data_IF_160627909166
#
_entry.id   IF_160627909166
#
_cell.length_a   1.000
_cell.length_b   1.000
_cell.length_c   1.000
_cell.angle_alpha   90.00
_cell.angle_beta   90.00
_cell.angle_gamma   90.00
#
_symmetry.space_group_name_H-M   'P 1'
#
loop_
_entity.id
_entity.type
_entity.pdbx_description
1 polymer ?
#
# COMPACT_ATOMS: atom_id res chain seq x y z
N UNK A 1 -10.18 7.19 10.92
CA UNK A 1 -10.05 7.74 12.75
C UNK A 1 -10.89 8.92 12.59
N UNK A 2 -11.35 9.15 13.84
CA UNK A 2 -11.95 10.47 14.10
C UNK A 2 -11.08 11.43 14.97
N UNK A 3 -10.59 12.72 14.02
CA UNK A 3 -9.69 13.23 15.03
C UNK A 3 -10.54 14.16 15.40
N UNK A 4 -9.74 15.39 16.75
CA UNK A 4 -10.28 16.33 17.31
C UNK A 4 -10.80 17.42 16.27
N UNK A 5 -12.13 18.01 15.74
CA UNK A 5 -12.70 18.84 14.68
C UNK A 5 -11.64 19.88 14.74
N UNK A 6 -11.26 20.31 15.57
CA UNK A 6 -10.59 21.68 16.12
C UNK A 6 -8.99 21.51 15.44
N UNK A 7 -8.59 20.64 15.42
CA UNK A 7 -7.20 20.55 14.63
C UNK A 7 -6.96 18.99 13.54
N UNK A 8 -8.06 18.80 12.83
CA UNK A 8 -8.48 17.71 12.07
C UNK A 8 -7.19 18.05 11.12
N UNK A 9 -6.96 18.48 10.68
CA UNK A 9 -5.68 18.97 9.33
C UNK A 9 -4.81 18.60 9.65
N UNK A 10 -4.00 18.97 10.97
CA UNK A 10 -3.07 18.70 11.63
C UNK A 10 -2.83 17.60 12.18
N UNK A 11 -4.04 16.61 12.51
CA UNK A 11 -3.43 15.22 12.41
C UNK A 11 -3.93 14.10 11.12
N UNK A 12 -4.50 14.92 10.21
CA UNK A 12 -4.35 14.39 8.95
C UNK A 12 -2.99 13.98 8.48
N UNK A 13 -2.85 15.63 8.44
CA UNK A 13 -1.14 15.29 7.23
C UNK A 13 -0.23 15.12 8.37
N UNK A 14 -0.14 15.03 9.89
CA UNK A 14 0.62 13.96 10.64
C UNK A 14 0.06 12.45 10.49
N UNK A 15 -0.84 12.01 10.20
CA UNK A 15 -0.90 10.51 9.66
C UNK A 15 -0.67 10.81 8.32
N UNK A 16 -0.44 11.62 7.81
CA UNK A 16 0.23 11.13 6.16
C UNK A 16 1.82 11.13 5.86
N UNK A 17 2.14 11.91 6.83
CA UNK A 17 3.63 11.53 7.04
C UNK A 17 4.72 10.84 7.45
N UNK A 18 3.52 10.11 9.18
CA UNK A 18 4.31 8.84 9.56
C UNK A 18 3.76 7.47 8.40
N UNK A 19 2.31 7.55 8.15
CA UNK A 19 2.03 6.35 7.34
C UNK A 19 2.76 5.45 6.14
N UNK A 20 2.77 4.67 5.83
CA UNK A 20 3.66 3.71 5.30
C UNK A 20 3.27 3.75 3.94
N UNK A 21 3.85 3.45 3.30
CA UNK A 21 3.68 3.11 1.24
C UNK A 21 2.60 2.41 1.25
N UNK A 22 1.25 2.70 0.13
CA UNK A 22 0.41 1.81 0.12
C UNK A 22 -0.66 1.94 1.27
N UNK A 23 -0.65 2.65 2.27
CA UNK A 23 -1.57 3.06 3.28
C UNK A 23 -2.54 3.80 2.89
N UNK A 24 -3.44 3.76 3.30
CA UNK A 24 -5.32 4.32 3.23
C UNK A 24 -5.45 5.25 4.50
N UNK A 25 -5.67 6.19 4.64
CA UNK A 25 -5.73 7.03 5.57
C UNK A 25 -7.34 7.89 5.18
N UNK A 26 -8.47 6.88 6.39
CA UNK A 26 -10.31 7.29 6.72
C UNK A 26 -9.98 8.19 7.50
N UNK A 27 -10.25 9.54 7.24
CA UNK A 27 -10.16 10.43 8.24
C UNK A 27 -11.80 11.18 8.16
N UNK A 28 -11.96 11.78 9.31
CA UNK A 28 -13.31 12.41 9.27
C UNK A 28 -12.86 14.01 9.87
N UNK A 29 -13.45 14.87 9.30
CA UNK A 29 -13.42 16.19 9.75
C UNK A 29 -14.02 16.89 9.62
N UNK A 30 -14.29 18.58 9.52
CA UNK A 30 -15.32 19.47 9.53
C UNK A 30 -15.27 19.84 7.92
N UNK A 31 -16.64 19.95 7.25
CA UNK A 31 -16.74 20.02 5.83
C UNK A 31 -16.09 20.68 5.25
N UNK A 32 -15.91 21.95 6.29
CA UNK A 32 -15.55 23.17 5.96
C UNK A 32 -14.10 23.18 5.94
N UNK A 33 -13.02 22.08 6.79
CA UNK A 33 -11.96 21.90 6.54
C UNK A 33 -11.08 21.41 5.10
N UNK A 34 -12.09 21.09 4.39
CA UNK A 34 -11.93 20.23 3.10
C UNK A 34 -12.36 21.76 2.21
N UNK A 35 -13.24 22.40 2.26
CA UNK A 35 -13.30 23.78 1.16
C UNK A 35 -12.78 24.77 1.26
N UNK A 36 -12.51 25.12 2.73
CA UNK A 36 -11.54 26.42 3.03
C UNK A 36 -10.47 26.01 3.04
N UNK A 37 -8.96 26.74 2.08
CA UNK A 37 -7.75 26.42 2.33
C UNK A 37 -7.68 27.44 3.00
N UNK A 38 -7.66 28.81 4.13
CA UNK A 38 -7.23 29.84 4.72
C UNK A 38 -5.76 29.51 5.38
N UNK A 39 -5.90 28.55 5.82
CA UNK A 39 -4.91 28.24 6.57
C UNK A 39 -3.44 27.06 6.11
N UNK A 40 -2.48 27.49 6.31
CA UNK A 40 -1.32 26.64 5.74
C UNK A 40 -1.52 25.25 5.96
N UNK A 41 -1.61 24.68 6.92
CA UNK A 41 -2.30 23.05 7.01
C UNK A 41 -3.55 22.93 6.11
N UNK A 42 -4.65 23.88 5.95
CA UNK A 42 -5.71 23.30 4.96
C UNK A 42 -5.28 23.26 3.66
N UNK A 43 -4.75 23.99 3.15
CA UNK A 43 -3.84 24.48 1.88
C UNK A 43 -2.93 22.83 1.32
N UNK A 44 -2.10 22.55 2.47
CA UNK A 44 -1.20 21.40 2.50
C UNK A 44 -2.17 19.72 2.28
N UNK A 45 -3.05 20.48 2.89
CA UNK A 45 -3.89 19.08 3.07
C UNK A 45 -4.51 19.05 1.95
N UNK A 46 -5.63 20.05 1.23
CA UNK A 46 -6.21 20.56 0.02
C UNK A 46 -5.26 19.81 -1.07
N UNK A 47 -4.56 20.19 -1.06
CA UNK A 47 -3.13 19.38 -2.18
C UNK A 47 -3.15 18.07 -2.04
N UNK A 48 -2.74 17.85 -1.06
CA UNK A 48 -2.83 15.74 -0.61
C UNK A 48 -4.18 15.35 -1.32
N UNK A 49 -5.36 15.85 -0.58
CA UNK A 49 -6.44 15.28 -1.01
C UNK A 49 -6.84 15.53 -3.19
N UNK A 50 -6.22 16.63 -3.13
CA UNK A 50 -6.02 16.77 -5.09
C UNK A 50 -5.33 15.46 -5.97
N UNK A 51 -4.25 15.32 -4.61
CA UNK A 51 -3.35 14.44 -6.02
C UNK A 51 -3.43 13.18 -5.29
N UNK A 52 -3.77 12.47 -4.10
CA UNK A 52 -3.80 11.59 -3.91
C UNK A 52 -5.51 10.70 -2.83
N UNK A 53 -5.97 11.90 -2.93
CA UNK A 53 -7.58 11.53 -2.33
C UNK A 53 -8.31 10.96 -3.36
N UNK A 54 -9.39 9.84 -2.83
CA UNK A 54 -10.93 9.53 -3.10
C UNK A 54 -11.98 10.76 -3.25
N UNK A 55 -12.87 10.80 -4.15
CA UNK A 55 -13.37 12.04 -4.25
C UNK A 55 -14.33 12.01 -2.24
N UNK A 56 -14.07 13.15 -1.99
CA UNK A 56 -14.54 13.44 -0.61
C UNK A 56 -16.13 13.59 -0.58
N UNK A 57 -16.18 13.35 0.78
CA UNK A 57 -17.71 12.44 0.55
C UNK A 57 -18.58 13.77 2.17
N UNK A 58 -19.26 14.41 1.36
CA UNK A 58 -20.26 15.57 2.67
C UNK A 58 -20.98 14.25 3.18
N UNK A 59 -21.18 13.68 4.74
CA UNK A 59 -21.88 12.91 5.52
C UNK A 59 -23.17 14.01 6.36
N UNK A 60 -23.16 15.40 5.97
CA UNK A 60 -24.07 16.15 6.88
C UNK A 60 -23.40 15.97 8.19
N UNK A 61 -24.83 16.63 9.16
CA UNK A 61 -24.55 16.81 10.62
C UNK A 61 -24.78 15.36 11.09
N UNK A 62 -23.95 14.27 11.02
CA UNK A 62 -23.64 13.42 11.86
C UNK A 62 -24.37 13.01 13.19
N UNK A 63 -23.34 14.42 14.09
CA UNK A 63 -23.53 14.35 15.68
C UNK A 63 -24.60 15.17 15.78
N UNK A 64 -25.73 15.80 15.44
CA UNK A 64 -26.51 16.43 16.10
C UNK A 64 -27.55 15.42 17.20
N UNK A 65 -27.54 13.82 16.97
CA UNK A 65 -28.25 13.19 17.88
C UNK A 65 -27.10 12.40 19.16
N UNK A 66 -25.81 12.86 18.72
CA UNK A 66 -24.82 12.20 19.83
C UNK A 66 -24.93 12.76 21.05
N UNK A 67 -24.37 11.96 22.30
CA UNK A 67 -24.00 12.32 23.40
C UNK A 67 -23.57 13.53 23.76
N UNK A 68 -22.44 13.92 22.59
CA UNK A 68 -21.86 15.36 22.52
C UNK A 68 -22.01 15.88 21.26
N UNK A 69 -23.12 16.42 21.04
CA UNK A 69 -23.86 17.02 19.92
C UNK A 69 -22.55 18.55 19.84
N UNK A 70 -22.96 18.45 18.22
CA UNK A 70 -22.17 19.34 17.35
C UNK A 70 -23.12 19.74 16.42
N UNK A 71 -23.26 21.46 16.14
CA UNK A 71 -23.98 21.55 14.81
C UNK A 71 -22.95 21.89 13.44
N UNK A 72 -22.12 20.78 13.36
CA UNK A 72 -21.28 20.83 11.93
C UNK A 72 -21.75 20.34 10.96
N UNK A 73 -21.47 20.60 9.71
CA UNK A 73 -21.63 19.46 8.52
C UNK A 73 -19.83 18.62 8.85
N UNK A 74 -19.85 16.93 8.51
CA UNK A 74 -19.16 15.90 8.90
C UNK A 74 -18.91 15.85 6.93
N UNK A 75 -17.34 15.60 6.60
CA UNK A 75 -16.69 15.57 5.86
C UNK A 75 -16.00 13.98 5.69
N UNK A 76 -15.90 13.33 4.93
CA UNK A 76 -14.88 12.38 5.11
C UNK A 76 -14.12 12.19 4.10
N UNK A 77 -12.62 11.91 4.30
CA UNK A 77 -11.66 12.14 3.57
C UNK A 77 -10.88 10.81 3.67
N UNK A 78 -10.44 10.34 2.27
CA UNK A 78 -9.82 9.03 2.08
C UNK A 78 -8.84 9.40 1.52
N UNK A 79 -7.93 9.37 1.57
CA UNK A 79 -6.43 9.45 1.15
C UNK A 79 -5.63 7.97 0.88
N UNK A 80 -4.88 7.79 -0.42
CA UNK A 80 -4.20 6.73 -0.81
C UNK A 80 -3.14 7.07 -1.17
N UNK A 81 -1.74 6.92 0.39
CA UNK A 81 -0.38 7.19 -0.11
C UNK A 81 0.01 5.94 -1.07
N UNK A 82 0.60 6.52 -2.26
CA UNK A 82 1.19 5.74 -3.38
C UNK A 82 2.26 5.02 -2.85
N UNK A 83 2.91 3.75 -3.74
CA UNK A 83 4.13 2.92 -3.40
C UNK A 83 4.97 3.85 -4.06
N UNK A 84 6.19 4.63 -3.60
CA UNK A 84 6.61 5.22 -4.42
C UNK A 84 8.57 4.46 -4.38
N UNK A 85 8.34 4.08 -3.68
CA UNK A 85 9.79 2.95 -3.37
C UNK A 85 10.63 2.56 -4.93
N UNK A 86 11.39 3.06 -5.26
CA UNK A 86 12.92 2.51 -6.62
C UNK A 86 13.82 1.87 -5.76
N UNK A 87 13.69 1.77 -3.98
CA UNK A 87 14.69 1.17 -3.45
C UNK A 87 13.68 0.99 -2.31
N UNK A 88 13.29 -0.64 -2.37
CA UNK A 88 12.82 -0.97 -1.34
C UNK A 88 14.18 -1.46 -0.84
N UNK A 89 14.70 -1.11 0.18
CA UNK A 89 15.58 -2.22 1.40
C UNK A 89 15.09 -2.96 2.25
N UNK A 90 15.78 -3.93 1.53
CA UNK A 90 15.21 -5.48 1.87
C UNK A 90 15.18 -5.65 3.33
N UNK A 91 15.16 -5.07 4.09
CA UNK A 91 14.80 -4.92 6.23
C UNK A 91 13.38 -5.38 6.57
N UNK A 92 12.46 -5.10 5.70
CA UNK A 92 11.08 -4.58 6.28
C UNK A 92 10.11 -5.64 5.48
N UNK A 93 10.86 -7.13 5.20
CA UNK A 93 8.74 -7.84 5.10
C UNK A 93 9.06 -8.35 6.35
N UNK A 94 7.51 -7.17 6.84
CA UNK A 94 6.62 -8.00 7.51
C UNK A 94 6.24 -9.07 7.36
N UNK A 95 7.33 -10.49 8.02
CA UNK A 95 6.75 -11.42 7.97
C UNK A 95 6.57 -11.42 9.71
N UNK A 96 6.71 -10.60 10.57
CA UNK A 96 6.59 -10.12 11.75
C UNK A 96 4.98 -9.89 11.94
N UNK A 97 4.03 -10.58 12.02
CA UNK A 97 3.05 -10.23 13.41
C UNK A 97 3.01 -10.00 14.41
N UNK A 98 3.27 -8.32 14.01
CA UNK A 98 3.40 -7.21 15.13
C UNK A 98 1.95 -7.55 15.92
N UNK A 99 1.55 -8.24 16.92
CA UNK A 99 0.50 -8.13 17.49
C UNK A 99 0.03 -6.87 17.93
N UNK A 100 -0.73 -6.01 17.10
CA UNK A 100 -0.91 -4.46 17.65
C UNK A 100 -2.26 -5.01 18.94
N UNK A 101 -2.07 -4.31 20.21
CA UNK A 101 -3.51 -4.98 21.19
C UNK A 101 -4.63 -3.67 20.22
N UNK A 102 -5.25 -5.03 20.08
CA UNK A 102 -6.80 -5.30 20.31
C UNK A 102 -7.51 -4.18 20.52
N UNK A 103 -8.08 -2.84 20.58
CA UNK A 103 -9.17 -2.08 20.95
C UNK A 103 -10.10 -1.46 19.90
N UNK A 104 -11.65 -2.63 19.60
CA UNK A 104 -12.44 -1.71 18.75
C UNK A 104 -12.21 -2.27 17.59
N UNK A 105 -12.29 -3.37 16.52
CA UNK A 105 -13.68 -4.09 15.87
C UNK A 105 -13.32 -3.63 14.47
N UNK A 106 -12.87 -4.70 13.78
CA UNK A 106 -13.64 -4.59 12.43
C UNK A 106 -12.37 -4.08 11.53
N UNK A 107 -11.09 -4.67 11.40
CA UNK A 107 -10.27 -4.58 10.03
C UNK A 107 -10.49 -5.63 9.86
N UNK A 108 -11.21 -5.50 8.20
CA UNK A 108 -11.21 -6.34 7.29
C UNK A 108 -10.20 -6.76 6.40
N UNK A 109 -9.39 -7.74 7.14
CA UNK A 109 -8.25 -7.82 6.37
C UNK A 109 -8.42 -8.27 4.84
N UNK A 110 -8.02 -7.14 4.01
CA UNK A 110 -8.05 -7.19 2.92
C UNK A 110 -6.88 -8.69 2.22
N UNK A 111 -7.64 -9.39 2.05
CA UNK A 111 -6.74 -10.92 1.81
C UNK A 111 -6.24 -10.75 0.79
N UNK A 112 -7.18 -9.92 -0.46
CA UNK A 112 -6.77 -9.75 -2.20
C UNK A 112 -5.40 -8.69 -2.45
N UNK A 113 -5.57 -7.84 -0.91
CA UNK A 113 -4.62 -6.90 -1.14
C UNK A 113 -3.15 -7.48 -0.63
N UNK A 114 -3.54 -8.48 0.27
CA UNK A 114 -1.77 -9.09 0.44
C UNK A 114 -1.83 -10.19 -0.28
N UNK A 115 -1.93 -10.79 -0.44
CA UNK A 115 -2.11 -11.70 -2.07
C UNK A 115 -1.58 -11.25 -3.13
N UNK A 116 -1.87 -10.04 -3.60
CA UNK A 116 -1.59 -9.07 -4.63
C UNK A 116 -0.03 -8.04 -4.40
N UNK A 117 0.18 -7.63 -3.09
CA UNK A 117 1.72 -7.66 -2.47
C UNK A 117 2.46 -8.28 -3.08
N UNK A 118 2.39 -9.85 -2.61
CA UNK A 118 3.61 -10.56 -2.60
C UNK A 118 3.67 -11.35 -3.55
N UNK A 119 2.57 -11.30 -5.03
CA UNK A 119 2.84 -11.42 -6.20
C UNK A 119 3.50 -10.19 -7.02
N UNK A 120 3.41 -9.05 -6.62
CA UNK A 120 3.68 -8.13 -7.36
C UNK A 120 5.96 -7.73 -6.63
N UNK A 121 5.78 -8.86 -5.26
CA UNK A 121 7.30 -8.47 -4.55
C UNK A 121 7.78 -10.34 -5.12
N UNK A 122 7.00 -11.31 -5.11
CA UNK A 122 7.69 -12.29 -5.97
C UNK A 122 8.16 -12.08 -7.35
N UNK A 123 6.80 -11.44 -8.58
CA UNK A 123 7.75 -11.12 -9.92
C UNK A 123 8.80 -10.19 -9.81
N UNK A 124 8.98 -9.19 -8.95
CA UNK A 124 10.64 -8.36 -8.84
C UNK A 124 11.47 -8.91 -8.70
N UNK A 125 11.06 -9.67 -7.71
CA UNK A 125 12.26 -10.76 -6.95
C UNK A 125 12.84 -11.72 -8.28
N UNK A 126 11.98 -12.10 -9.25
CA UNK A 126 12.81 -12.78 -10.04
C UNK A 126 13.35 -11.74 -11.17
N UNK A 127 12.93 -10.72 -11.47
CA UNK A 127 13.97 -9.70 -12.10
C UNK A 127 14.94 -9.37 -11.43
N UNK A 128 15.33 -9.85 -10.37
CA UNK A 128 16.47 -9.41 -9.60
C UNK A 128 17.33 -11.17 -9.83
N UNK A 129 16.32 -11.68 -9.58
CA UNK A 129 17.46 -12.90 -10.10
C UNK A 129 17.95 -13.40 -11.67
N UNK A 130 17.02 -12.77 -12.29
CA UNK A 130 17.71 -12.71 -13.79
C UNK A 130 18.86 -11.65 -13.60
N UNK A 131 19.07 -10.55 -13.32
CA UNK A 131 20.03 -9.69 -13.28
C UNK A 131 21.50 -10.51 -12.50
N UNK A 132 21.07 -11.06 -11.33
CA UNK A 132 22.14 -11.92 -10.59
C UNK A 132 22.86 -12.77 -11.33
N UNK A 133 21.60 -13.82 -12.18
CA UNK A 133 22.11 -14.94 -12.84
C UNK A 133 22.91 -14.30 -14.26
N UNK A 134 22.65 -13.07 -14.66
CA UNK A 134 23.82 -12.18 -15.89
C UNK A 134 25.10 -11.92 -15.22
N UNK A 135 24.69 -11.26 -14.19
CA UNK A 135 26.29 -10.92 -13.89
C UNK A 135 27.02 -12.06 -13.39
N UNK A 136 26.74 -13.26 -12.44
CA UNK A 136 27.22 -14.89 -12.34
C UNK A 136 27.65 -15.20 -13.60
N UNK A 137 27.38 -15.24 -14.76
CA UNK A 137 27.41 -15.94 -16.15
C UNK A 137 28.83 -14.78 -16.84
N UNK A 138 28.98 -13.71 -16.38
CA UNK A 138 30.14 -12.98 -16.76
C UNK A 138 31.06 -13.06 -16.72
N UNK A 139 30.85 -13.17 -15.03
CA UNK A 139 32.72 -13.58 -14.23
C UNK A 139 32.80 -15.20 -14.43
N UNK A 140 31.70 -15.92 -14.32
CA UNK A 140 32.04 -17.36 -15.21
C UNK A 140 32.75 -17.71 -16.43
N UNK A 141 32.04 -17.00 -17.57
CA UNK A 141 32.70 -16.77 -18.79
C UNK A 141 34.04 -16.92 -18.82
N UNK A 142 34.68 -15.74 -17.95
CA UNK A 142 36.10 -15.43 -18.26
C UNK A 142 37.19 -15.97 -17.92
N UNK A 143 36.48 -17.69 -17.11
CA UNK A 143 37.40 -18.13 -16.61
C UNK A 143 37.06 -19.93 -16.88
N UNK A 144 36.58 -19.62 -18.74
CA UNK A 144 36.02 -21.07 -19.24
C UNK A 144 34.79 -21.85 -18.77
N UNK A 145 34.24 -21.55 -17.22
CA UNK A 145 33.22 -22.39 -16.46
C UNK A 145 32.10 -22.44 -17.11
N UNK A 146 32.57 -23.66 -18.06
CA UNK A 146 31.01 -23.76 -19.10
C UNK A 146 30.70 -22.37 -19.97
N UNK A 147 30.08 -22.85 -21.09
CA UNK A 147 29.42 -22.08 -22.14
C UNK A 147 28.51 -21.83 -22.38
N UNK A 148 28.50 -21.28 -21.02
CA UNK A 148 26.61 -20.95 -20.24
C UNK A 148 26.38 -21.15 -18.78
N UNK A 149 26.72 -20.70 -17.83
CA UNK A 149 26.15 -21.24 -16.76
C UNK A 149 24.63 -20.67 -16.52
N UNK A 150 23.77 -21.77 -16.36
CA UNK A 150 22.37 -21.80 -16.59
C UNK A 150 21.51 -21.69 -15.13
N UNK A 151 20.47 -20.93 -15.02
CA UNK A 151 19.88 -20.83 -13.52
C UNK A 151 18.61 -21.23 -14.25
N UNK A 152 17.89 -22.65 -13.77
CA UNK A 152 16.76 -22.68 -13.76
C UNK A 152 15.31 -22.30 -12.44
N UNK A 153 14.64 -21.93 -12.44
CA UNK A 153 13.36 -21.55 -11.91
C UNK A 153 12.03 -22.61 -12.73
N UNK A 154 11.64 -23.69 -11.59
CA UNK A 154 10.38 -24.54 -12.03
C UNK A 154 9.91 -24.81 -11.28
N UNK A 155 8.48 -24.51 -11.52
CA UNK A 155 7.02 -25.13 -10.69
C UNK A 155 6.59 -25.61 -11.17
N UNK A 156 6.33 -27.21 -11.25
CA UNK A 156 5.71 -28.18 -12.14
C UNK A 156 5.96 -28.09 -14.08
N UNK A 157 6.97 -27.29 -14.02
CA UNK A 157 7.50 -26.65 -15.50
C UNK A 157 8.29 -25.74 -15.01
N UNK A 158 9.40 -25.64 -16.43
CA UNK A 158 10.06 -24.69 -16.64
C UNK A 158 9.44 -23.26 -16.82
N UNK A 159 10.36 -22.51 -15.87
CA UNK A 159 9.60 -20.88 -16.03
C UNK A 159 11.09 -20.60 -16.72
N UNK A 160 11.23 -20.29 -17.94
CA UNK A 160 11.27 -19.64 -19.00
C UNK A 160 11.89 -17.71 -18.94
N UNK A 161 10.48 -17.08 -18.80
CA UNK A 161 10.90 -16.03 -18.50
C UNK A 161 9.87 -15.59 -17.24
N UNK A 162 9.62 -13.69 -17.27
CA UNK A 162 9.12 -13.36 -16.28
C UNK A 162 7.69 -13.55 -16.52
N UNK A 163 7.61 -13.44 -17.34
CA UNK A 163 5.80 -13.32 -18.07
C UNK A 163 5.17 -14.65 -17.68
N UNK A 164 6.11 -16.00 -18.02
CA UNK A 164 5.91 -17.05 -17.77
C UNK A 164 5.72 -16.98 -16.27
N UNK A 165 6.40 -16.99 -15.35
CA UNK A 165 6.48 -16.67 -13.81
C UNK A 165 5.42 -16.46 -13.62
N UNK A 166 5.22 -15.01 -13.85
CA UNK A 166 3.97 -13.96 -13.67
C UNK A 166 2.79 -14.60 -13.92
N UNK A 167 2.77 -15.10 -15.02
CA UNK A 167 0.89 -15.79 -14.83
C UNK A 167 1.21 -17.19 -14.30
N UNK A 168 2.07 -18.43 -14.07
CA UNK A 168 1.83 -18.95 -13.37
C UNK A 168 1.84 -18.40 -11.71
N UNK A 169 2.13 -17.83 -11.41
CA UNK A 169 1.85 -16.54 -10.08
C UNK A 169 0.74 -16.41 -9.79
N UNK A 170 0.03 -15.42 -10.69
CA UNK A 170 -1.26 -15.06 -10.84
C UNK A 170 -2.16 -15.89 -10.70
N UNK A 171 -2.09 -17.25 -11.57
CA UNK A 171 -3.22 -18.00 -11.51
C UNK A 171 -3.26 -18.92 -9.87
N UNK A 172 -1.94 -19.05 -9.04
CA UNK A 172 -2.09 -19.57 -8.01
C UNK A 172 -2.99 -19.09 -7.05
N UNK A 173 -2.51 -17.58 -7.51
CA UNK A 173 -3.13 -16.75 -6.21
C UNK A 173 -4.50 -16.34 -6.59
N UNK A 174 -5.18 -16.76 -7.96
CA UNK A 174 -6.77 -16.48 -8.33
C UNK A 174 -7.08 -17.93 -7.89
N UNK A 175 -6.09 -19.19 -7.59
CA UNK A 175 -6.97 -20.30 -6.94
C UNK A 175 -6.99 -20.35 -6.06
N UNK A 176 -5.93 -19.81 -5.23
CA UNK A 176 -6.07 -19.37 -3.35
C UNK A 176 -7.11 -18.71 -3.23
N UNK A 177 -7.64 -17.21 -3.52
CA UNK A 177 -8.72 -16.48 -3.41
C UNK A 177 -10.05 -17.23 -3.89
N UNK A 178 -10.46 -17.98 -4.73
CA UNK A 178 -11.65 -18.85 -5.52
C UNK A 178 -12.07 -19.78 -4.87
N UNK A 179 -10.76 -20.77 -3.89
CA UNK A 179 -11.57 -21.98 -3.03
C UNK A 179 -11.37 -21.30 -1.88
N UNK A 180 -11.36 -19.98 -1.10
CA UNK A 180 -12.17 -20.06 -0.13
C UNK A 180 -13.35 -19.11 -0.15
#
# INVERSE_FOLDING_TARGET
MNPPFSNAAKHILHAWEIAPEGCEIISLCNWETIKNSYSSERRQLEEIIDNYGDDSVNLGKCFNTAERKTNVEVGLVRLFKPAVSSSFDYDGFYLNEDEEPQENGIIAHNEVRAIVNSYLAAVKCFERHQAIADEMNRYTSLVGYGSGFKFNVSYNKDVVSKEDFAKGMQRQCWEYVLQR
#
